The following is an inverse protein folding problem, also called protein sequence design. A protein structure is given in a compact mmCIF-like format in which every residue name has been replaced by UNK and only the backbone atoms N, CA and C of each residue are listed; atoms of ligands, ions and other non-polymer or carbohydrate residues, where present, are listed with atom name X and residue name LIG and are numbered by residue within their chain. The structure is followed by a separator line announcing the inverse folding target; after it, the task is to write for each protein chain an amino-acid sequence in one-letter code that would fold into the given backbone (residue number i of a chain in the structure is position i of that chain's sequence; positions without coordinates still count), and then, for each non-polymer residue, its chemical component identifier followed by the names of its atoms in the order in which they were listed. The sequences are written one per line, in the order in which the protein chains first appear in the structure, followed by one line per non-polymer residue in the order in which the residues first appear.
data_IF_594868675332
#
_entry.id   IF_594868675332
#
_cell.length_a   1.000
_cell.length_b   1.000
_cell.length_c   1.000
_cell.angle_alpha   90.00
_cell.angle_beta   90.00
_cell.angle_gamma   90.00
#
_symmetry.space_group_name_H-M   'P 1'
#
loop_
_entity.id
_entity.type
_entity.pdbx_description
1 polymer ?
#
# COMPACT_ATOMS: atom_id res chain seq x y z
N UNK A 1 43.16 46.66 9.40
CA UNK A 1 42.12 46.00 9.89
C UNK A 1 41.18 45.05 8.79
N UNK A 2 41.02 43.89 8.75
CA UNK A 2 41.34 42.37 9.56
C UNK A 2 39.52 43.23 9.64
N UNK A 3 38.99 42.13 9.11
CA UNK A 3 38.77 40.57 9.40
C UNK A 3 37.46 40.41 8.11
N UNK A 4 37.81 38.88 7.87
CA UNK A 4 37.72 37.99 7.11
C UNK A 4 37.97 36.93 6.03
N UNK A 5 39.03 36.82 6.44
CA UNK A 5 39.89 35.95 6.14
C UNK A 5 40.03 34.47 7.05
N UNK A 6 38.59 34.06 8.15
CA UNK A 6 38.64 33.06 8.70
C UNK A 6 37.36 31.95 8.32
N UNK A 7 37.01 32.39 7.06
CA UNK A 7 35.52 31.72 6.88
C UNK A 7 36.06 30.42 5.74
N UNK A 8 37.09 30.57 5.02
CA UNK A 8 37.56 29.93 4.07
C UNK A 8 38.20 28.41 4.80
N UNK A 9 38.49 28.07 5.75
CA UNK A 9 39.50 26.96 6.41
C UNK A 9 38.59 26.15 6.45
N UNK A 10 37.17 26.06 7.45
CA UNK A 10 36.45 25.21 7.57
C UNK A 10 35.91 24.34 6.63
N UNK A 11 35.22 25.22 5.21
CA UNK A 11 34.85 24.95 4.19
C UNK A 11 35.41 23.40 3.83
N UNK A 12 37.09 23.64 3.79
CA UNK A 12 38.01 22.87 3.11
C UNK A 12 38.70 21.68 3.41
N UNK A 13 38.01 21.54 5.09
CA UNK A 13 38.35 20.37 6.07
C UNK A 13 36.91 19.37 6.02
N UNK A 14 35.87 19.95 5.50
CA UNK A 14 34.94 19.05 5.24
C UNK A 14 34.42 18.01 3.80
N UNK A 15 35.25 18.49 3.10
CA UNK A 15 35.70 17.52 1.43
C UNK A 15 36.78 16.97 1.60
N UNK A 16 37.28 16.64 2.02
CA UNK A 16 39.02 15.80 2.29
C UNK A 16 38.52 14.71 2.98
N UNK A 17 37.71 14.18 3.13
CA UNK A 17 37.29 12.72 4.17
C UNK A 17 36.07 12.28 3.14
N UNK A 18 35.53 11.97 2.07
CA UNK A 18 35.34 11.18 1.30
C UNK A 18 36.22 9.90 1.25
N UNK A 19 36.16 8.50 2.08
CA UNK A 19 36.52 7.58 1.79
C UNK A 19 36.64 6.82 0.66
N UNK A 20 37.94 6.19 0.29
CA UNK A 20 38.60 6.39 -0.62
C UNK A 20 37.74 4.86 -1.51
N UNK A 21 36.88 5.13 -2.50
CA UNK A 21 36.23 4.38 -3.23
C UNK A 21 37.23 2.62 -3.60
N UNK A 22 36.89 1.79 -3.16
CA UNK A 22 37.93 0.83 -3.74
C UNK A 22 37.46 0.46 -5.13
N UNK A 23 38.78 1.13 -5.70
CA UNK A 23 39.03 0.73 -7.35
C UNK A 23 39.39 -0.76 -7.64
N UNK A 24 38.71 -1.56 -6.96
CA UNK A 24 38.82 -3.13 -7.72
C UNK A 24 38.09 -2.85 -8.54
N UNK A 25 38.93 -3.29 -9.89
CA UNK A 25 37.69 -3.44 -11.01
C UNK A 25 37.02 -4.87 -10.94
N UNK A 26 35.25 -4.95 -10.89
CA UNK A 26 34.48 -5.24 -10.34
C UNK A 26 34.92 -6.48 -11.86
N UNK A 27 34.29 -7.90 -11.35
CA UNK A 27 34.15 -8.91 -11.80
C UNK A 27 33.54 -8.56 -13.10
N UNK A 28 34.03 -9.37 -14.31
CA UNK A 28 33.61 -8.75 -15.48
C UNK A 28 31.60 -9.67 -15.19
N UNK A 29 31.87 -10.38 -15.13
CA UNK A 29 30.12 -10.91 -14.83
C UNK A 29 29.26 -10.27 -13.69
N UNK A 30 29.79 -9.19 -12.98
CA UNK A 30 28.91 -8.05 -12.14
C UNK A 30 27.72 -7.39 -12.48
N UNK A 31 28.07 -7.11 -13.51
CA UNK A 31 26.67 -6.09 -14.31
C UNK A 31 25.34 -6.47 -14.44
N UNK A 32 26.16 -8.19 -14.79
CA UNK A 32 25.10 -9.44 -15.46
C UNK A 32 24.43 -9.74 -14.16
N UNK A 33 24.94 -10.48 -13.37
CA UNK A 33 24.33 -10.48 -12.05
C UNK A 33 23.46 -9.17 -11.28
N UNK A 34 23.69 -8.04 -11.10
CA UNK A 34 23.35 -7.31 -10.81
C UNK A 34 21.83 -6.52 -11.43
N UNK A 35 22.03 -6.62 -12.88
CA UNK A 35 20.52 -6.56 -13.34
C UNK A 35 19.73 -7.82 -13.45
N UNK A 36 20.24 -9.33 -13.22
CA UNK A 36 19.18 -10.35 -13.24
C UNK A 36 18.53 -10.03 -11.18
N UNK A 37 19.35 -10.06 -10.38
CA UNK A 37 18.84 -9.62 -8.58
C UNK A 37 18.00 -8.14 -9.07
N UNK A 38 17.92 -6.90 -9.40
CA UNK A 38 17.72 -6.07 -9.85
C UNK A 38 15.99 -6.95 -10.57
N UNK A 39 16.30 -7.30 -11.35
CA UNK A 39 14.69 -8.12 -12.50
C UNK A 39 14.03 -8.77 -10.92
N UNK A 40 14.77 -9.78 -10.39
CA UNK A 40 14.00 -10.80 -9.73
C UNK A 40 13.30 -9.82 -8.90
N UNK A 41 14.45 -8.86 -8.44
CA UNK A 41 13.30 -8.13 -6.99
C UNK A 41 12.59 -7.82 -7.44
N UNK A 42 12.18 -6.42 -8.38
CA UNK A 42 10.90 -6.02 -9.05
C UNK A 42 9.96 -7.22 -9.84
N UNK A 43 10.59 -7.98 -9.71
CA UNK A 43 9.14 -9.29 -10.24
C UNK A 43 8.79 -9.54 -9.35
N UNK A 44 9.56 -10.05 -7.53
CA UNK A 44 8.78 -10.62 -6.94
C UNK A 44 7.84 -9.42 -6.01
N UNK A 45 8.32 -8.26 -5.36
CA UNK A 45 7.52 -6.86 -5.49
C UNK A 45 6.46 -7.06 -6.08
N UNK A 46 6.05 -6.89 -7.66
CA UNK A 46 4.79 -6.86 -8.23
C UNK A 46 4.00 -7.96 -7.81
N UNK A 47 4.49 -9.21 -7.77
CA UNK A 47 4.04 -10.52 -7.18
C UNK A 47 3.58 -10.14 -5.88
N UNK A 48 4.06 -9.50 -4.61
CA UNK A 48 3.58 -9.26 -3.22
C UNK A 48 2.79 -8.27 -3.40
N UNK A 49 2.71 -6.88 -4.01
CA UNK A 49 1.76 -6.24 -4.40
C UNK A 49 0.57 -6.44 -4.62
N UNK A 50 0.33 -7.85 -5.44
CA UNK A 50 -0.21 -8.17 -6.62
C UNK A 50 -1.03 -9.10 -5.77
N UNK A 51 -0.88 -9.79 -4.73
CA UNK A 51 -0.60 -10.97 -3.51
C UNK A 51 -1.64 -10.37 -2.52
N UNK A 52 -1.39 -9.05 -2.18
CA UNK A 52 -1.54 -7.98 -1.00
C UNK A 52 -2.82 -7.33 -1.82
N UNK A 53 -2.91 -7.08 -2.27
CA UNK A 53 -3.90 -5.93 -3.22
C UNK A 53 -5.50 -6.96 -3.90
N UNK A 54 -4.99 -7.95 -3.99
CA UNK A 54 -6.09 -9.46 -4.17
C UNK A 54 -6.98 -9.73 -2.25
N UNK A 55 -6.05 -9.66 -1.20
CA UNK A 55 -6.25 -9.86 -0.01
C UNK A 55 -7.13 -8.22 0.55
N UNK A 56 -7.08 -7.51 0.04
CA UNK A 56 -7.13 -6.09 0.12
C UNK A 56 -8.83 -6.09 0.09
N UNK A 57 -8.87 -6.29 -1.62
CA UNK A 57 -10.05 -6.41 -2.25
C UNK A 57 -11.01 -6.94 -1.41
N UNK A 58 -10.44 -8.40 -1.05
CA UNK A 58 -11.71 -9.39 -0.46
C UNK A 58 -12.25 -8.73 0.92
N UNK A 59 -11.18 -8.41 1.83
CA UNK A 59 -11.31 -7.84 3.10
C UNK A 59 -12.56 -6.58 2.69
N UNK A 60 -12.31 -5.91 1.91
CA UNK A 60 -12.77 -4.16 1.76
C UNK A 60 -14.78 -5.09 1.05
N UNK A 61 -14.52 -6.17 0.41
CA UNK A 61 -15.90 -6.91 -0.14
C UNK A 61 -16.59 -7.63 0.66
N UNK A 62 -15.85 -8.17 1.78
CA UNK A 62 -16.55 -8.54 3.27
C UNK A 62 -17.38 -7.59 3.90
N UNK A 63 -16.30 -6.57 4.45
CA UNK A 63 -16.69 -5.42 5.28
C UNK A 63 -17.65 -4.57 4.87
N UNK A 64 -17.67 -4.10 3.31
CA UNK A 64 -18.79 -3.89 2.69
C UNK A 64 -20.27 -4.67 2.91
N UNK A 65 -20.36 -6.26 2.42
CA UNK A 65 -21.52 -7.04 2.83
C UNK A 65 -21.60 -7.33 4.23
N UNK A 66 -20.82 -6.54 5.45
CA UNK A 66 -21.01 -6.71 6.98
C UNK A 66 -21.94 -5.92 7.20
N UNK A 67 -21.34 -4.16 6.62
CA UNK A 67 -21.81 -3.55 7.11
C UNK A 67 -23.57 -3.44 6.41
N UNK A 68 -23.76 -3.46 4.67
CA UNK A 68 -25.08 -3.97 4.16
C UNK A 68 -26.11 -4.94 5.08
N UNK A 69 -25.42 -5.50 5.58
CA UNK A 69 -26.46 -6.84 6.34
C UNK A 69 -26.86 -6.07 7.34
N UNK A 70 -25.96 -5.57 8.21
CA UNK A 70 -26.35 -5.27 9.70
C UNK A 70 -27.10 -3.79 9.52
N UNK A 71 -27.10 -3.16 8.39
CA UNK A 71 -28.27 -1.77 7.86
C UNK A 71 -29.34 -2.48 7.85
N UNK A 72 -29.62 -3.83 7.16
CA UNK A 72 -30.80 -4.02 7.05
C UNK A 72 -31.53 -5.17 8.48
N UNK A 73 -30.64 -5.71 8.85
CA UNK A 73 -31.18 -6.23 9.95
C UNK A 73 -31.39 -6.01 11.32
N UNK A 74 -30.43 -4.40 11.27
CA UNK A 74 -30.53 -4.04 12.79
C UNK A 74 -30.49 -2.52 12.57
N UNK A 75 -31.18 -2.19 11.35
CA UNK A 75 -31.37 -0.54 11.11
C UNK A 75 -29.94 0.58 11.44
N UNK A 76 -29.41 -0.01 10.78
CA UNK A 76 -28.30 0.73 11.24
C UNK A 76 -27.56 1.61 10.73
N UNK A 77 -27.64 3.07 11.10
CA UNK A 77 -28.04 4.80 10.17
C UNK A 77 -26.36 5.28 9.90
N UNK A 78 -26.29 6.22 9.50
CA UNK A 78 -25.26 6.48 8.96
C UNK A 78 -24.21 7.03 10.07
N UNK A 79 -25.11 7.34 11.25
CA UNK A 79 -24.27 7.48 12.58
C UNK A 79 -23.25 6.17 12.96
N UNK A 80 -23.67 5.28 13.06
CA UNK A 80 -23.07 4.14 13.52
C UNK A 80 -21.66 3.87 12.57
N UNK A 81 -22.28 3.53 11.34
CA UNK A 81 -20.78 2.99 10.29
C UNK A 81 -19.75 4.24 10.39
N UNK A 82 -20.31 5.34 10.89
CA UNK A 82 -18.77 7.07 11.38
C UNK A 82 -18.01 6.33 12.53
N UNK A 83 -18.97 5.97 13.01
CA UNK A 83 -18.60 5.68 14.37
C UNK A 83 -17.30 4.29 13.90
N UNK A 84 -18.10 3.38 13.52
CA UNK A 84 -17.12 1.76 13.15
C UNK A 84 -16.06 2.71 12.31
N UNK A 85 -15.84 3.97 11.39
CA UNK A 85 -15.00 3.82 11.04
C UNK A 85 -13.77 4.62 11.54
N UNK A 86 -14.30 5.65 12.98
CA UNK A 86 -13.69 5.69 13.84
C UNK A 86 -13.11 4.93 14.62
N UNK A 87 -13.54 4.11 14.81
CA UNK A 87 -12.96 2.82 16.25
C UNK A 87 -12.10 2.18 15.12
N UNK A 88 -12.24 1.57 14.02
CA UNK A 88 -11.61 0.53 12.97
C UNK A 88 -9.84 1.96 12.62
N UNK A 89 -10.29 3.18 12.58
CA UNK A 89 -9.10 3.78 12.10
C UNK A 89 -8.14 3.82 13.72
N UNK A 90 -8.92 4.07 15.09
CA UNK A 90 -8.04 3.97 16.02
C UNK A 90 -7.36 2.69 16.27
N UNK A 91 -7.85 1.71 15.89
CA UNK A 91 -7.45 0.10 16.04
C UNK A 91 -6.57 -0.02 15.35
N UNK A 92 -6.36 0.45 13.95
CA UNK A 92 -4.85 0.41 13.60
C UNK A 92 -3.92 1.30 12.82
N UNK A 93 -3.98 2.46 13.70
CA UNK A 93 -2.63 3.22 13.18
C UNK A 93 -2.22 2.57 11.97
N UNK A 94 -2.17 3.91 10.99
CA UNK A 94 -0.74 4.44 10.07
C UNK A 94 -1.30 2.78 9.10
N UNK A 95 -2.13 2.05 8.61
CA UNK A 95 -3.15 1.60 7.91
C UNK A 95 -3.97 2.78 7.45
N UNK A 96 -3.52 2.77 5.81
CA UNK A 96 -4.25 3.47 5.09
C UNK A 96 -5.40 2.65 4.66
N UNK A 97 -6.91 2.98 4.62
CA UNK A 97 -7.83 2.30 4.18
C UNK A 97 -9.29 2.50 5.15
N UNK A 98 -9.48 2.87 6.05
CA UNK A 98 -9.95 2.72 7.27
C UNK A 98 -10.87 4.26 7.45
N UNK A 99 -10.79 5.30 6.82
CA UNK A 99 -11.11 7.07 6.34
C UNK A 99 -12.57 6.51 6.70
N UNK A 100 -13.18 7.02 7.44
CA UNK A 100 -14.80 7.42 7.52
C UNK A 100 -15.25 7.54 5.88
N UNK A 101 -14.81 8.01 5.13
CA UNK A 101 -15.19 8.31 3.06
C UNK A 101 -14.94 6.95 2.69
N UNK A 102 -13.49 5.81 3.35
CA UNK A 102 -12.98 4.86 2.44
C UNK A 102 -14.10 3.67 3.14
N UNK A 103 -14.86 3.94 4.17
CA UNK A 103 -15.85 2.84 4.54
C UNK A 103 -16.97 3.28 3.90
N UNK A 104 -17.51 4.24 3.80
CA UNK A 104 -18.68 4.57 2.56
C UNK A 104 -18.35 4.27 1.46
N UNK A 105 -17.12 4.57 0.80
CA UNK A 105 -16.57 3.50 -0.57
C UNK A 105 -16.99 2.14 -0.85
N UNK A 106 -16.34 1.38 0.82
CA UNK A 106 -16.29 0.07 0.52
C UNK A 106 -17.95 -0.24 1.01
N UNK A 107 -18.54 -0.12 0.90
CA UNK A 107 -20.03 0.21 1.47
C UNK A 107 -20.87 0.29 -0.18
N UNK A 108 -20.89 1.10 -0.94
CA UNK A 108 -20.68 1.24 -2.22
C UNK A 108 -20.75 0.63 -3.08
N UNK A 109 -19.15 0.01 -3.08
CA UNK A 109 -18.51 -1.05 -3.97
C UNK A 109 -19.38 -2.51 -3.75
N UNK A 110 -19.44 -2.96 -2.22
CA UNK A 110 -20.64 -4.09 -2.31
C UNK A 110 -22.03 -4.12 -3.05
N UNK A 111 -22.28 -3.01 -2.51
CA UNK A 111 -23.41 -2.53 -3.28
C UNK A 111 -23.72 -2.47 -4.96
N UNK A 112 -22.13 -2.02 -5.11
CA UNK A 112 -22.39 -2.08 -6.57
C UNK A 112 -22.60 -3.19 -7.35
N UNK A 113 -21.54 -4.03 -7.35
CA UNK A 113 -21.59 -5.47 -7.73
C UNK A 113 -22.23 -6.78 -7.43
N UNK A 114 -23.34 -6.12 -6.56
CA UNK A 114 -23.99 -7.02 -5.65
C UNK A 114 -25.95 -7.08 -6.59
N UNK A 115 -25.70 -5.67 -6.56
CA UNK A 115 -26.89 -5.41 -7.89
C UNK A 115 -26.56 -5.89 -9.31
N UNK A 116 -25.34 -6.14 -9.68
CA UNK A 116 -25.28 -6.17 -10.72
C UNK A 116 -25.16 -7.89 -10.87
N UNK A 117 -24.63 -8.50 -9.86
CA UNK A 117 -24.37 -10.23 -9.30
C UNK A 117 -25.95 -10.34 -9.11
N UNK A 118 -26.99 -10.00 -9.22
CA UNK A 118 -28.72 -10.36 -8.84
C UNK A 118 -29.06 -10.58 -10.16
N UNK A 119 -28.90 -9.78 -11.06
CA UNK A 119 -29.04 -10.09 -12.44
C UNK A 119 -28.23 -11.04 -13.50
N UNK A 120 -26.88 -11.02 -13.30
CA UNK A 120 -25.97 -12.25 -13.75
C UNK A 120 -26.09 -13.72 -13.72
N UNK A 121 -26.45 -14.96 -15.02
CA UNK A 121 -26.57 -15.96 -14.64
C UNK A 121 -25.36 -16.30 -13.68
N UNK A 122 -25.98 -17.07 -11.93
CA UNK A 122 -24.45 -18.08 -11.67
C UNK A 122 -23.90 -18.93 -12.79
N UNK A 123 -23.01 -18.86 -12.86
CA UNK A 123 -21.88 -20.12 -13.47
C UNK A 123 -21.74 -21.38 -12.16
N UNK A 124 -22.91 -21.71 -12.06
CA UNK A 124 -23.09 -22.99 -11.57
C UNK A 124 -23.30 -24.04 -11.95
N UNK A 125 -21.88 -24.45 -12.44
CA UNK A 125 -21.52 -25.97 -12.81
C UNK A 125 -20.34 -26.11 -14.30
N UNK A 126 -19.40 -26.45 -13.75
CA UNK A 126 -18.55 -27.26 -14.22
C UNK A 126 -17.00 -27.37 -13.96
N UNK A 127 -16.88 -28.28 -12.93
CA UNK A 127 -15.31 -28.44 -12.70
C UNK A 127 -15.88 -30.01 -12.05
N UNK A 128 -16.52 -30.97 -13.18
CA UNK A 128 -16.20 -32.08 -12.88
C UNK A 128 -14.99 -32.68 -13.71
#
# INVERSE_FOLDING_TARGET
MAVKKKTNEIERRTAEKSVPESHLPLPSDYAELLEDLKNRIRRTQVRAATAASRELIRLYWDIGREIVQRQDRKGWGAKVIDRLATDLKKAFPGIAGFSRTNIHRIRAFYLAYTKELAIVPQVAGQLE
#
